data_IF_041400769348
#
_entry.id   IF_041400769348
#
_cell.length_a   1.000
_cell.length_b   1.000
_cell.length_c   1.000
_cell.angle_alpha   90.00
_cell.angle_beta   90.00
_cell.angle_gamma   90.00
#
_symmetry.space_group_name_H-M   'P 1'
#
loop_
_entity.id
_entity.type
_entity.pdbx_description
1 polymer ?
#
# COMPACT_ATOMS: atom_id res chain seq x y z
N UNK A 1 26.67 -30.26 -60.04
CA UNK A 1 25.93 -29.69 -61.96
C UNK A 1 25.35 -29.11 -61.94
N UNK A 2 24.85 -27.88 -62.17
CA UNK A 2 24.41 -26.93 -62.93
C UNK A 2 22.60 -26.51 -62.35
N UNK A 3 22.27 -25.40 -62.16
CA UNK A 3 22.41 -23.91 -62.47
C UNK A 3 22.16 -22.91 -62.19
N UNK A 4 22.56 -21.61 -62.02
CA UNK A 4 21.81 -20.48 -61.25
C UNK A 4 20.54 -19.76 -62.57
N UNK A 5 19.88 -19.34 -62.08
CA UNK A 5 18.53 -18.77 -62.72
C UNK A 5 18.41 -17.01 -62.16
N UNK A 6 18.56 -15.70 -62.29
CA UNK A 6 18.41 -14.97 -61.40
C UNK A 6 17.65 -13.96 -62.33
N UNK A 7 17.51 -12.73 -61.59
CA UNK A 7 16.90 -11.05 -61.79
C UNK A 7 15.37 -11.08 -62.00
N UNK A 8 14.87 -10.25 -60.93
CA UNK A 8 13.70 -9.33 -61.29
C UNK A 8 13.42 -8.85 -60.42
N UNK A 9 14.02 -7.78 -59.71
CA UNK A 9 13.47 -6.67 -59.10
C UNK A 9 12.17 -5.83 -59.02
N UNK A 10 11.56 -5.49 -58.33
CA UNK A 10 10.28 -4.30 -58.13
C UNK A 10 10.31 -3.67 -57.17
N UNK A 11 9.85 -2.25 -57.14
CA UNK A 11 10.27 -1.54 -56.63
C UNK A 11 9.70 -1.08 -55.47
N UNK A 12 10.42 -0.51 -54.39
CA UNK A 12 10.09 0.14 -52.82
C UNK A 12 9.38 1.38 -53.64
N UNK A 13 7.73 1.32 -53.06
CA UNK A 13 6.91 3.01 -52.96
C UNK A 13 7.97 3.95 -51.65
N UNK A 14 8.23 4.88 -51.86
CA UNK A 14 8.40 5.69 -50.94
C UNK A 14 6.70 6.58 -50.31
N UNK A 15 6.49 6.37 -49.00
CA UNK A 15 5.45 7.13 -48.26
C UNK A 15 6.54 8.60 -48.03
N UNK A 16 6.86 9.64 -48.31
CA UNK A 16 6.51 10.85 -47.28
C UNK A 16 5.90 10.98 -46.70
N UNK A 17 5.70 11.19 -45.34
CA UNK A 17 5.05 12.40 -44.55
C UNK A 17 6.13 13.40 -44.45
N UNK A 18 5.35 14.18 -44.82
CA UNK A 18 5.70 15.66 -44.78
C UNK A 18 6.02 16.17 -43.06
N UNK A 19 6.73 16.70 -42.69
CA UNK A 19 7.59 17.76 -41.52
C UNK A 19 6.67 18.82 -41.92
N UNK A 20 5.90 19.23 -41.33
CA UNK A 20 5.09 20.79 -41.08
C UNK A 20 5.52 21.53 -40.04
N UNK A 21 7.21 22.36 -40.42
CA UNK A 21 6.85 23.72 -39.51
C UNK A 21 5.66 24.42 -39.21
N UNK A 22 5.75 24.46 -37.98
CA UNK A 22 4.56 25.63 -37.71
C UNK A 22 5.68 26.47 -36.69
N UNK A 23 5.53 27.89 -37.16
CA UNK A 23 6.30 29.11 -36.47
C UNK A 23 5.51 29.66 -35.32
N UNK A 24 6.84 30.22 -34.08
CA UNK A 24 6.31 30.69 -33.03
C UNK A 24 5.60 31.98 -33.29
N UNK A 25 4.70 32.24 -32.01
CA UNK A 25 4.16 33.47 -31.85
C UNK A 25 4.65 33.73 -30.15
N UNK A 26 4.92 34.79 -29.36
CA UNK A 26 5.35 34.92 -28.63
C UNK A 26 4.04 35.99 -28.14
N UNK A 27 3.50 35.71 -26.81
CA UNK A 27 2.59 36.57 -25.95
C UNK A 27 3.02 36.13 -24.63
N UNK A 28 3.45 36.54 -23.82
CA UNK A 28 3.62 37.86 -22.24
C UNK A 28 2.57 37.07 -21.67
N UNK A 29 3.78 36.95 -20.82
CA UNK A 29 3.35 36.48 -19.04
C UNK A 29 4.24 38.37 -18.59
N UNK A 30 2.68 38.53 -17.90
CA UNK A 30 2.63 39.49 -16.94
C UNK A 30 3.52 39.00 -15.82
N UNK A 31 4.33 39.93 -14.77
CA UNK A 31 4.95 40.19 -13.63
C UNK A 31 3.98 40.66 -12.47
N UNK A 32 4.25 40.29 -11.46
CA UNK A 32 4.11 40.79 -10.11
C UNK A 32 3.12 40.23 -9.13
N UNK A 33 3.46 40.33 -7.71
CA UNK A 33 4.13 40.77 -7.15
C UNK A 33 4.41 39.87 -5.87
N UNK A 34 5.96 40.07 -5.38
CA UNK A 34 6.77 39.60 -4.10
C UNK A 34 5.73 39.76 -2.79
N UNK A 35 5.97 39.19 -1.82
CA UNK A 35 5.39 39.75 -0.07
C UNK A 35 6.51 40.38 0.14
N UNK A 36 6.37 41.10 1.25
CA UNK A 36 7.72 41.59 2.03
C UNK A 36 7.84 41.06 2.97
N UNK A 37 9.47 41.39 3.34
CA UNK A 37 10.27 40.66 4.56
C UNK A 37 9.80 41.83 5.84
N UNK A 38 9.78 41.08 6.87
CA UNK A 38 10.07 41.79 8.07
C UNK A 38 8.75 41.81 9.44
N UNK A 39 9.59 41.64 10.80
CA UNK A 39 10.82 41.56 11.24
C UNK A 39 10.85 40.81 12.61
N UNK A 40 12.30 40.85 13.11
CA UNK A 40 12.58 39.98 14.34
C UNK A 40 11.67 39.98 15.67
N UNK A 41 12.36 38.55 16.18
CA UNK A 41 12.06 38.42 17.79
C UNK A 41 11.60 39.38 18.83
N UNK A 42 10.95 38.33 19.86
CA UNK A 42 11.03 38.27 21.54
C UNK A 42 10.98 39.41 22.22
N UNK A 43 10.94 38.61 24.21
CA UNK A 43 10.74 37.51 24.65
C UNK A 43 9.61 37.21 25.18
N UNK A 44 10.13 36.15 26.27
CA UNK A 44 9.40 35.47 26.87
C UNK A 44 8.13 35.97 27.89
N UNK A 45 7.57 35.55 28.72
CA UNK A 45 7.28 35.75 30.43
C UNK A 45 6.39 33.61 30.56
N UNK A 46 7.34 33.69 31.90
CA UNK A 46 7.17 32.57 32.57
C UNK A 46 5.64 32.38 33.42
N UNK A 47 4.88 31.37 33.50
CA UNK A 47 4.03 31.34 35.00
C UNK A 47 4.25 29.60 34.69
N UNK A 48 4.80 28.96 35.95
CA UNK A 48 4.39 28.35 37.38
C UNK A 48 4.23 26.91 37.20
N UNK A 49 4.82 26.23 37.26
CA UNK A 49 4.58 24.73 38.09
C UNK A 49 3.04 24.42 38.84
N UNK A 50 2.92 23.46 38.81
CA UNK A 50 3.02 21.58 39.90
C UNK A 50 1.35 22.14 40.20
N UNK A 51 0.95 20.63 41.02
CA UNK A 51 0.92 19.97 40.34
C UNK A 51 -0.45 19.00 41.12
N UNK A 52 -1.00 17.78 40.44
CA UNK A 52 -1.92 16.66 41.09
C UNK A 52 -1.65 15.27 40.60
N UNK A 53 -1.05 14.65 41.25
CA UNK A 53 -0.97 13.60 41.81
C UNK A 53 -2.93 12.60 41.42
N UNK A 54 -2.46 11.23 40.86
CA UNK A 54 -3.05 10.31 41.28
C UNK A 54 -3.43 9.42 42.79
N UNK A 55 -4.52 8.71 42.64
CA UNK A 55 -4.63 8.13 44.11
C UNK A 55 -4.14 6.38 43.44
N UNK A 56 -3.17 5.98 44.14
CA UNK A 56 -3.16 4.16 43.92
C UNK A 56 -4.44 3.69 44.25
N UNK A 57 -4.88 2.81 44.55
CA UNK A 57 -5.81 1.66 45.06
C UNK A 57 -5.05 0.45 44.61
N UNK A 58 -4.54 -0.62 45.94
CA UNK A 58 -3.57 -1.64 45.70
C UNK A 58 -4.72 -2.84 46.04
N UNK A 59 -4.21 -3.82 45.39
CA UNK A 59 -4.59 -5.26 45.98
C UNK A 59 -5.97 -5.90 46.20
N UNK A 60 -5.94 -6.90 45.76
CA UNK A 60 -6.33 -8.40 46.50
C UNK A 60 -5.97 -9.55 44.93
N UNK A 61 -5.03 -10.66 45.52
CA UNK A 61 -4.61 -11.56 44.80
C UNK A 61 -5.55 -13.16 45.38
N UNK A 62 -6.15 -13.31 44.71
CA UNK A 62 -6.25 -15.03 45.26
C UNK A 62 -5.94 -16.00 43.98
N UNK A 63 -5.86 -17.57 44.82
CA UNK A 63 -5.03 -18.47 43.71
C UNK A 63 -5.93 -18.92 42.75
N UNK A 64 -4.72 -19.65 41.99
CA UNK A 64 -5.25 -20.96 41.51
C UNK A 64 -6.62 -21.91 41.21
N UNK A 65 -7.32 -22.23 40.49
CA UNK A 65 -7.90 -23.35 40.09
C UNK A 65 -8.18 -23.54 38.07
N UNK A 66 -7.07 -24.86 38.11
CA UNK A 66 -7.56 -25.15 36.65
C UNK A 66 -8.84 -26.36 36.72
N UNK A 67 -9.78 -26.73 35.52
CA UNK A 67 -10.44 -27.51 34.93
C UNK A 67 -9.75 -27.17 33.82
N UNK A 68 -9.27 -28.23 32.93
CA UNK A 68 -10.15 -29.79 32.00
C UNK A 68 -10.76 -29.87 31.11
N UNK A 69 -9.67 -30.16 29.82
CA UNK A 69 -10.48 -30.33 28.76
C UNK A 69 -11.65 -31.33 28.85
N UNK A 70 -12.91 -30.35 28.42
CA UNK A 70 -13.70 -31.71 27.85
C UNK A 70 -14.33 -30.58 26.52
N UNK A 71 -14.29 -32.30 26.00
CA UNK A 71 -15.27 -31.83 24.26
C UNK A 71 -16.25 -31.95 24.32
N UNK A 72 -16.96 -30.52 23.45
CA UNK A 72 -17.68 -30.16 23.18
C UNK A 72 -18.28 -30.02 21.69
N UNK A 73 -19.19 -30.81 21.38
CA UNK A 73 -19.37 -30.80 19.80
C UNK A 73 -19.59 -28.82 19.73
N UNK A 74 -20.08 -28.50 18.27
CA UNK A 74 -19.49 -27.06 17.90
C UNK A 74 -21.51 -26.35 18.46
N UNK A 75 -21.38 -25.72 19.20
CA UNK A 75 -22.01 -24.49 19.51
C UNK A 75 -22.59 -23.49 18.24
N UNK A 76 -23.29 -24.11 17.47
CA UNK A 76 -23.81 -22.84 16.38
C UNK A 76 -23.74 -21.31 16.54
N UNK A 77 -22.82 -20.70 15.70
CA UNK A 77 -23.32 -19.23 16.38
C UNK A 77 -24.87 -18.96 16.28
N UNK A 78 -25.61 -18.53 17.25
CA UNK A 78 -26.45 -17.56 17.60
C UNK A 78 -26.18 -16.02 17.52
N UNK A 79 -26.47 -15.68 16.84
CA UNK A 79 -26.77 -14.26 16.50
C UNK A 79 -26.21 -13.02 16.93
N UNK A 80 -25.90 -11.94 15.60
CA UNK A 80 -25.62 -10.75 15.23
C UNK A 80 -24.81 -10.49 16.43
N UNK A 81 -23.22 -10.41 16.03
CA UNK A 81 -22.72 -9.13 16.57
C UNK A 81 -21.30 -9.66 15.55
N UNK A 82 -20.94 -9.33 14.52
CA UNK A 82 -21.93 -8.24 13.17
C UNK A 82 -20.52 -7.93 12.32
N UNK A 83 -20.63 -7.97 11.00
CA UNK A 83 -19.75 -7.30 10.02
C UNK A 83 -19.62 -6.26 10.50
N UNK A 84 -18.85 -5.11 9.97
CA UNK A 84 -18.22 -3.53 10.42
C UNK A 84 -19.27 -3.20 9.56
N UNK A 85 -19.80 -1.55 10.04
CA UNK A 85 -20.70 -0.85 9.44
C UNK A 85 -20.33 0.77 9.51
N UNK A 86 -20.77 1.22 8.46
CA UNK A 86 -20.41 2.85 8.49
C UNK A 86 -20.24 3.47 9.92
N UNK A 87 -21.35 3.03 10.39
CA UNK A 87 -21.94 3.25 11.97
C UNK A 87 -20.14 3.14 13.13
N UNK A 88 -19.30 1.98 12.66
CA UNK A 88 -18.31 1.76 13.62
C UNK A 88 -17.15 2.85 13.28
N UNK A 89 -16.76 3.49 14.40
CA UNK A 89 -15.60 4.43 14.18
C UNK A 89 -14.10 4.04 14.66
N UNK A 90 -14.26 3.04 15.09
CA UNK A 90 -12.67 1.80 14.99
C UNK A 90 -13.08 0.90 14.02
N UNK A 91 -11.33 0.05 13.58
CA UNK A 91 -11.64 -0.93 13.03
C UNK A 91 -12.18 -2.10 14.26
N UNK A 92 -12.51 -3.16 13.22
CA UNK A 92 -12.80 -4.56 14.05
C UNK A 92 -12.00 -5.83 13.62
N UNK A 93 -11.59 -6.36 14.65
CA UNK A 93 -10.34 -7.86 14.76
C UNK A 93 -11.48 -8.75 14.42
N UNK A 94 -11.07 -9.75 13.59
CA UNK A 94 -11.67 -10.98 13.33
C UNK A 94 -10.58 -12.11 13.16
N UNK A 95 -11.33 -13.15 13.94
CA UNK A 95 -9.76 -14.98 13.54
C UNK A 95 -8.83 -14.95 12.26
N UNK A 96 -8.45 -14.24 11.98
CA UNK A 96 -7.03 -14.49 10.70
C UNK A 96 -7.43 -13.42 10.37
N UNK A 97 -8.05 -11.89 10.64
CA UNK A 97 -8.04 -10.54 10.02
C UNK A 97 -7.89 -9.65 10.87
N UNK A 98 -7.45 -8.56 10.53
CA UNK A 98 -7.25 -7.25 11.23
C UNK A 98 -7.32 -6.04 10.66
N UNK A 99 -7.58 -5.27 11.49
CA UNK A 99 -8.05 -3.58 11.11
C UNK A 99 -9.51 -3.70 9.77
N UNK A 100 -10.67 -4.30 10.29
CA UNK A 100 -11.75 -4.77 9.26
C UNK A 100 -12.57 -3.06 9.84
N UNK A 101 -12.44 -2.50 8.05
CA UNK A 101 -13.62 -1.32 8.45
C UNK A 101 -14.69 -1.15 6.96
N UNK A 102 -15.99 -0.94 6.96
CA UNK A 102 -16.39 -0.69 5.70
C UNK A 102 -16.50 0.41 5.16
N UNK A 103 -16.52 0.58 4.32
CA UNK A 103 -16.24 1.67 3.09
C UNK A 103 -17.99 2.04 2.25
N UNK A 104 -18.56 1.02 2.07
CA UNK A 104 -20.05 0.97 1.75
C UNK A 104 -20.94 -0.43 1.97
N UNK A 105 -21.91 -0.63 2.20
CA UNK A 105 -22.83 -1.60 2.13
C UNK A 105 -22.31 -2.85 1.38
N UNK A 106 -21.87 -3.79 1.89
CA UNK A 106 -21.04 -4.87 1.96
C UNK A 106 -19.73 -5.29 0.55
N UNK A 107 -19.34 -3.62 1.33
CA UNK A 107 -17.50 -3.63 0.98
C UNK A 107 -16.83 -3.13 1.96
N UNK A 108 -15.69 -3.53 2.12
CA UNK A 108 -14.70 -3.69 3.21
C UNK A 108 -13.51 -3.47 2.81
N UNK A 109 -12.65 -3.05 3.83
CA UNK A 109 -11.02 -2.86 3.88
C UNK A 109 -10.67 -3.49 5.03
N UNK A 110 -9.65 -4.20 5.01
CA UNK A 110 -8.81 -5.23 6.21
C UNK A 110 -7.19 -5.75 5.56
N UNK A 111 -6.52 -6.19 6.74
CA UNK A 111 -5.50 -6.69 6.53
C UNK A 111 -5.71 -7.98 5.48
N UNK A 112 -4.67 -8.56 5.45
CA UNK A 112 -4.00 -9.55 4.25
C UNK A 112 -4.86 -11.20 5.19
N UNK A 113 -5.80 -11.82 4.68
CA UNK A 113 -5.95 -13.08 5.15
C UNK A 113 -4.71 -14.31 5.82
N UNK A 114 -4.91 -13.71 6.70
CA UNK A 114 -3.83 -14.92 7.75
C UNK A 114 -4.11 -16.39 7.69
N UNK A 115 -3.61 -17.61 6.93
CA UNK A 115 -4.00 -18.48 7.20
C UNK A 115 -5.39 -19.10 6.92
N UNK A 116 -5.87 -20.28 6.80
CA UNK A 116 -6.87 -21.19 6.68
C UNK A 116 -7.72 -19.90 7.47
N UNK A 117 -7.55 -19.84 8.73
CA UNK A 117 -8.41 -18.95 9.93
C UNK A 117 -9.01 -17.51 8.95
N UNK A 118 -7.99 -16.54 8.39
CA UNK A 118 -8.24 -15.50 7.66
C UNK A 118 -9.45 -15.79 6.09
N UNK A 119 -9.34 -16.81 5.40
CA UNK A 119 -10.03 -17.11 4.54
C UNK A 119 -11.51 -17.28 5.52
N UNK A 120 -11.65 -18.36 5.86
CA UNK A 120 -12.60 -19.06 7.20
C UNK A 120 -13.56 -18.23 7.58
N UNK A 121 -13.02 -16.95 7.72
CA UNK A 121 -13.71 -15.93 8.54
C UNK A 121 -14.23 -14.92 7.25
N UNK A 122 -13.76 -14.72 6.31
CA UNK A 122 -13.81 -14.17 5.39
C UNK A 122 -15.33 -14.85 4.10
N UNK A 123 -14.95 -16.67 4.35
CA UNK A 123 -16.49 -17.25 3.56
C UNK A 123 -17.24 -16.77 5.00
N UNK A 124 -17.43 -16.97 6.32
CA UNK A 124 -18.08 -16.84 6.99
C UNK A 124 -18.78 -15.43 7.16
N UNK A 125 -18.08 -14.37 6.60
CA UNK A 125 -19.21 -13.04 6.96
C UNK A 125 -19.35 -13.14 5.34
N UNK A 126 -19.61 -14.10 4.77
CA UNK A 126 -20.15 -14.16 3.29
C UNK A 126 -19.45 -13.33 2.38
N UNK A 127 -18.50 -12.99 2.30
CA UNK A 127 -17.53 -12.62 1.18
C UNK A 127 -17.35 -13.42 0.13
N UNK A 128 -17.56 -12.66 -1.00
CA UNK A 128 -17.63 -13.26 -2.49
C UNK A 128 -16.28 -12.92 -3.28
N UNK A 129 -15.84 -11.62 -3.02
CA UNK A 129 -14.52 -11.14 -3.79
C UNK A 129 -13.33 -10.64 -2.94
N UNK A 130 -12.41 -11.32 -3.09
CA UNK A 130 -10.89 -10.59 -2.17
C UNK A 130 -10.27 -9.64 -3.41
N UNK A 131 -9.88 -8.54 -2.82
CA UNK A 131 -8.95 -7.67 -3.99
C UNK A 131 -7.62 -7.33 -2.88
N UNK A 132 -6.77 -7.73 -3.66
CA UNK A 132 -5.23 -7.58 -3.13
C UNK A 132 -4.90 -6.44 -3.19
N UNK A 133 -4.52 -5.16 -2.75
CA UNK A 133 -3.82 -4.17 -3.17
C UNK A 133 -2.34 -4.11 -2.70
N UNK A 134 -1.75 -5.28 -2.12
CA UNK A 134 -0.75 -5.39 -1.65
C UNK A 134 0.53 -5.57 -2.92
N UNK A 135 1.33 -5.68 -2.57
CA UNK A 135 2.81 -6.00 -3.38
C UNK A 135 3.03 -7.83 -3.73
N UNK A 136 2.13 -8.10 -2.44
CA UNK A 136 2.91 -10.09 -2.20
C UNK A 136 1.30 -10.69 -3.11
N UNK A 137 1.72 -11.88 -4.12
CA UNK A 137 1.10 -12.65 -4.48
C UNK A 137 -0.33 -13.32 -3.81
N UNK A 138 -1.37 -13.28 -4.06
CA UNK A 138 -2.44 -13.79 -3.63
C UNK A 138 -1.95 -15.14 -3.63
N UNK A 139 -2.83 -15.75 -2.22
CA UNK A 139 -3.08 -16.96 -1.97
C UNK A 139 -4.09 -17.80 -2.87
N UNK A 140 -4.04 -17.84 -3.90
CA UNK A 140 -5.26 -18.12 -4.87
C UNK A 140 -5.74 -19.68 -4.90
N UNK A 141 -4.82 -20.43 -4.49
CA UNK A 141 -4.83 -21.86 -4.11
C UNK A 141 -6.59 -22.03 -3.08
N UNK A 142 -5.79 -21.42 -1.81
CA UNK A 142 -6.74 -21.11 -0.58
C UNK A 142 -8.01 -20.11 -0.65
N UNK A 143 -8.22 -19.36 -1.75
CA UNK A 143 -9.14 -18.50 -2.16
C UNK A 143 -10.10 -19.85 -2.50
N UNK A 144 -9.33 -19.85 -3.79
CA UNK A 144 -10.54 -21.34 -4.33
C UNK A 144 -11.41 -22.54 -3.13
N UNK A 145 -10.64 -23.03 -1.80
CA UNK A 145 -11.10 -23.74 -1.26
C UNK A 145 -11.96 -23.20 -0.61
N UNK A 146 -12.09 -22.20 -0.72
CA UNK A 146 -13.34 -21.55 0.40
C UNK A 146 -13.99 -20.71 -0.51
N UNK A 147 -14.25 -20.82 -1.87
CA UNK A 147 -14.95 -20.53 -3.29
C UNK A 147 -15.08 -19.16 -3.08
N UNK A 148 -13.83 -18.37 -2.86
CA UNK A 148 -13.67 -16.73 -2.71
C UNK A 148 -12.94 -16.56 -4.27
N UNK A 149 -13.83 -15.82 -4.75
CA UNK A 149 -12.20 -15.23 -6.03
C UNK A 149 -11.99 -14.02 -5.60
N UNK A 150 -10.01 -14.11 -5.88
CA UNK A 150 -9.13 -13.30 -5.43
C UNK A 150 -8.87 -12.64 -6.59
N UNK A 151 -8.71 -11.36 -6.58
CA UNK A 151 -7.77 -10.25 -7.70
C UNK A 151 -6.40 -9.59 -7.42
N UNK A 152 -5.66 -9.47 -8.09
CA UNK A 152 -5.16 -8.41 -7.42
C UNK A 152 -4.91 -7.13 -8.29
N UNK A 153 -4.25 -5.97 -7.59
CA UNK A 153 -4.62 -4.74 -8.15
C UNK A 153 -3.47 -3.48 -7.99
N UNK A 154 -1.81 -4.31 -7.06
CA UNK A 154 -1.18 -3.43 -6.16
C UNK A 154 -1.38 -2.07 -6.44
N UNK A 155 -1.03 -1.73 -5.11
CA UNK A 155 -0.42 0.05 -5.17
C UNK A 155 0.76 0.45 -4.41
N UNK A 156 1.03 1.06 -4.88
CA UNK A 156 2.33 2.06 -3.68
C UNK A 156 1.70 2.81 -2.58
N UNK A 157 2.32 2.66 -1.32
CA UNK A 157 2.15 3.86 0.03
C UNK A 157 2.39 5.29 -0.79
N UNK A 158 3.06 5.62 -1.82
CA UNK A 158 3.22 6.69 -2.55
C UNK A 158 1.72 6.94 -3.52
N UNK A 159 1.25 6.48 -3.59
CA UNK A 159 -0.37 6.63 -4.08
C UNK A 159 -0.23 5.46 -5.28
N UNK A 160 -1.03 5.85 -6.45
CA UNK A 160 -1.67 5.46 -7.28
C UNK A 160 -2.09 6.12 -8.39
N UNK A 161 -1.76 5.80 -9.85
CA UNK A 161 -2.68 6.59 -11.45
C UNK A 161 -3.66 6.78 -11.30
N UNK A 162 -4.17 7.55 -12.18
CA UNK A 162 -5.70 7.84 -12.67
C UNK A 162 -6.34 5.90 -13.19
N UNK A 163 -5.32 5.28 -14.10
CA UNK A 163 -5.88 4.20 -14.63
C UNK A 163 -6.11 3.06 -13.66
N UNK A 164 -5.60 2.75 -12.31
CA UNK A 164 -5.41 2.03 -11.26
C UNK A 164 -6.47 2.47 -10.22
N UNK A 165 -6.64 3.72 -9.96
CA UNK A 165 -7.65 4.36 -9.43
C UNK A 165 -9.22 3.96 -10.37
N UNK A 166 -9.38 3.63 -11.66
CA UNK A 166 -10.63 3.52 -12.25
C UNK A 166 -10.63 2.01 -12.45
N UNK A 167 -9.13 1.21 -12.50
CA UNK A 167 -9.66 -0.17 -12.27
C UNK A 167 -9.78 -0.72 -10.94
N UNK A 168 -9.85 0.00 -9.69
CA UNK A 168 -10.15 -0.62 -8.58
C UNK A 168 -11.89 0.30 -8.15
N UNK A 169 -11.88 1.12 -8.87
CA UNK A 169 -13.37 1.85 -8.64
C UNK A 169 -14.69 0.52 -9.36
N UNK A 170 -13.85 0.06 -11.02
CA UNK A 170 -14.57 -0.37 -11.73
C UNK A 170 -14.92 -2.16 -10.62
N UNK A 171 -13.51 -2.62 -10.22
CA UNK A 171 -13.77 -3.58 -9.26
C UNK A 171 -14.71 -3.88 -8.48
N UNK A 172 -14.45 -2.50 -7.72
CA UNK A 172 -15.62 -2.36 -6.90
C UNK A 172 -17.19 -2.52 -6.97
N UNK A 173 -17.36 -1.69 -8.36
CA UNK A 173 -18.45 -1.63 -8.58
C UNK A 173 -18.87 -3.12 -9.23
N UNK A 174 -18.20 -4.06 -9.95
CA UNK A 174 -18.69 -4.80 -10.85
C UNK A 174 -18.98 -6.43 -10.31
N UNK A 175 -17.85 -6.31 -9.27
CA UNK A 175 -17.60 -7.73 -8.67
C UNK A 175 -18.43 -8.11 -8.11
N UNK A 176 -18.76 -9.77 -7.61
CA UNK A 176 -19.53 -10.12 -6.38
C UNK A 176 -19.68 -9.74 -5.12
N UNK A 177 -20.49 -9.09 -4.54
CA UNK A 177 -20.66 -8.82 -3.25
C UNK A 177 -20.85 -9.77 -2.06
N UNK A 178 -20.77 -9.63 -1.15
CA UNK A 178 -19.63 -8.78 -0.40
C UNK A 178 -17.90 -9.15 -0.78
N UNK A 179 -17.80 -7.61 -0.53
CA UNK A 179 -16.42 -7.73 -1.33
C UNK A 179 -15.35 -6.67 -0.11
N UNK A 180 -14.00 -7.74 -0.02
CA UNK A 180 -12.89 -7.48 0.86
C UNK A 180 -11.93 -7.03 -0.22
N UNK A 181 -11.26 -5.79 0.52
CA UNK A 181 -10.38 -5.37 -0.32
C UNK A 181 -9.04 -5.31 0.92
N UNK A 182 -7.85 -5.59 0.42
CA UNK A 182 -6.90 -5.65 1.63
C UNK A 182 -5.38 -5.17 0.80
N UNK A 183 -4.59 -4.78 1.83
CA UNK A 183 -3.03 -4.92 1.97
C UNK A 183 -2.80 -5.58 2.97
N UNK A 184 -1.58 -5.29 3.42
CA UNK A 184 -0.12 -6.35 4.66
C UNK A 184 -1.21 -6.09 5.89
N UNK A 185 -1.36 -4.91 6.63
CA UNK A 185 -1.96 -4.36 7.69
C UNK A 185 -3.75 -3.95 7.83
N UNK A 186 -3.78 -3.75 6.48
CA UNK A 186 -4.89 -3.64 6.59
C UNK A 186 -5.20 -1.56 6.63
N UNK A 187 -4.44 -1.47 6.96
CA UNK A 187 -4.51 0.09 7.71
C UNK A 187 -4.74 1.33 6.46
N UNK A 188 -3.56 1.09 5.51
CA UNK A 188 -2.75 2.12 4.66
C UNK A 188 -3.32 2.14 3.20
N UNK A 189 -2.86 1.04 2.42
CA UNK A 189 -2.74 0.59 1.03
C UNK A 189 -4.37 0.46 0.46
N UNK A 190 -4.96 -0.55 1.49
CA UNK A 190 -6.42 -1.06 1.24
C UNK A 190 -7.22 0.39 1.35
N UNK A 191 -7.18 1.07 2.69
CA UNK A 191 -7.79 1.71 3.05
C UNK A 191 -7.96 3.23 1.83
N UNK A 192 -6.72 3.78 1.43
CA UNK A 192 -6.54 4.70 0.59
C UNK A 192 -7.41 4.20 -1.00
N UNK A 193 -6.85 2.95 -1.07
CA UNK A 193 -7.44 2.11 -2.63
C UNK A 193 -8.99 2.13 -2.68
N UNK A 194 -9.73 1.78 -1.43
CA UNK A 194 -11.06 1.99 -0.94
C UNK A 194 -11.71 2.93 -0.91
N UNK A 195 -11.47 4.11 -0.29
CA UNK A 195 -11.50 5.27 -0.17
C UNK A 195 -11.96 6.06 -1.64
N UNK A 196 -10.64 6.00 -2.39
CA UNK A 196 -10.51 6.86 -3.87
C UNK A 196 -11.79 5.81 -4.45
N UNK A 197 -11.80 4.79 -4.81
CA UNK A 197 -12.82 3.95 -5.01
C UNK A 197 -14.02 4.52 -4.79
N UNK A 198 -14.88 4.41 -3.52
CA UNK A 198 -16.01 4.38 -3.39
C UNK A 198 -16.22 6.40 -3.42
N UNK A 199 -15.34 7.06 -3.71
CA UNK A 199 -15.84 8.22 -3.74
C UNK A 199 -15.36 8.30 -5.82
N UNK A 200 -14.86 8.09 -6.53
CA UNK A 200 -15.10 7.41 -7.73
C UNK A 200 -16.40 7.49 -8.38
N UNK A 201 -16.81 5.91 -7.61
CA UNK A 201 -18.11 5.79 -7.98
C UNK A 201 -19.00 7.08 -6.88
N UNK A 202 -18.70 7.81 -6.27
CA UNK A 202 -20.00 8.76 -6.21
C UNK A 202 -20.74 8.21 -4.75
N UNK A 203 -20.50 7.31 -4.14
CA UNK A 203 -20.98 6.06 -3.19
C UNK A 203 -20.30 6.89 -1.64
N UNK A 204 -18.99 8.06 -1.48
CA UNK A 204 -19.12 9.02 -0.73
C UNK A 204 -17.87 9.82 -1.12
N UNK A 205 -18.58 10.96 -0.14
CA UNK A 205 -17.96 12.32 -0.43
C UNK A 205 -16.17 12.33 -0.29
N UNK A 206 -15.22 13.05 -0.90
CA UNK A 206 -13.62 12.59 -0.45
C UNK A 206 -13.72 13.05 0.82
N UNK A 207 -14.13 14.02 1.45
CA UNK A 207 -13.82 14.00 2.57
C UNK A 207 -14.14 12.98 3.54
N UNK A 208 -15.82 12.27 3.35
CA UNK A 208 -15.97 11.24 4.41
C UNK A 208 -15.02 10.30 4.44
N UNK A 209 -14.53 10.12 2.84
CA UNK A 209 -13.50 8.54 3.23
C UNK A 209 -12.29 8.94 3.36
N UNK A 210 -11.78 10.31 3.52
CA UNK A 210 -10.29 10.56 3.99
C UNK A 210 -10.74 10.25 5.77
N UNK A 211 -12.13 10.67 5.89
CA UNK A 211 -12.27 10.60 7.45
C UNK A 211 -12.52 9.11 7.80
N UNK A 212 -12.50 8.07 6.92
CA UNK A 212 -12.60 6.67 6.81
C UNK A 212 -11.20 5.83 6.96
N UNK A 213 -10.55 6.95 6.04
CA UNK A 213 -9.47 6.08 6.12
C UNK A 213 -8.66 6.42 7.63
N UNK A 214 -8.65 7.35 7.94
CA UNK A 214 -8.74 7.47 9.88
C UNK A 214 -9.44 6.67 10.80
N UNK A 215 -10.17 6.10 10.33
CA UNK A 215 -11.04 5.07 10.81
C UNK A 215 -10.28 3.34 11.03
N UNK A 216 -9.61 3.01 9.99
CA UNK A 216 -8.90 2.37 9.22
C UNK A 216 -7.31 2.66 10.04
N UNK A 217 -6.76 3.28 10.77
CA UNK A 217 -6.02 3.56 11.23
C UNK A 217 -4.90 4.40 10.09
N UNK A 218 -5.27 4.57 8.92
CA UNK A 218 -4.01 5.59 8.23
C UNK A 218 -3.18 6.26 8.84
N UNK A 219 -1.76 6.36 8.97
CA UNK A 219 -0.89 6.94 9.47
C UNK A 219 -0.65 8.50 8.67
N UNK A 220 -0.81 10.03 9.44
CA UNK A 220 -0.23 10.97 8.38
C UNK A 220 0.44 10.92 7.18
N UNK A 221 1.75 10.15 7.69
CA UNK A 221 2.87 10.44 6.66
C UNK A 221 2.46 9.63 5.21
N UNK A 222 1.49 8.99 5.16
CA UNK A 222 1.33 8.17 3.76
C UNK A 222 -0.01 9.81 2.84
N UNK A 223 0.89 10.64 3.05
CA UNK A 223 0.29 11.96 1.87
C UNK A 223 0.03 11.53 0.44
N UNK A 224 0.48 10.45 -0.07
CA UNK A 224 0.37 10.01 -1.62
C UNK A 224 -1.04 9.26 -1.66
N UNK A 225 -1.41 8.66 -0.44
CA UNK A 225 -2.68 7.67 -0.34
C UNK A 225 -4.04 8.91 0.00
N UNK A 226 -3.62 9.49 1.01
CA UNK A 226 -4.58 10.73 1.24
C UNK A 226 -4.67 11.14 -0.20
N UNK A 227 -3.68 12.07 -1.12
CA UNK A 227 -3.92 13.18 -1.72
C UNK A 227 -4.76 11.89 -3.03
N UNK A 228 -4.76 10.67 -3.19
CA UNK A 228 -4.84 10.01 -4.03
C UNK A 228 -7.37 9.97 -3.44
N UNK A 229 -7.21 9.69 -2.06
CA UNK A 229 -8.87 10.05 -1.64
C UNK A 229 -8.89 11.20 -1.70
N UNK A 230 -8.56 12.07 -1.48
CA UNK A 230 -8.69 13.78 -1.11
C UNK A 230 -9.32 14.30 -2.47
N UNK A 231 -8.37 13.82 -3.78
CA UNK A 231 -8.47 14.47 -5.11
C UNK A 231 -9.22 13.89 -6.27
N UNK A 232 -9.66 12.47 -5.68
CA UNK A 232 -10.65 11.35 -6.03
C UNK A 232 -12.33 12.49 -6.51
N UNK A 233 -12.56 12.25 -7.77
CA UNK A 233 -14.11 12.65 -8.04
C UNK A 233 -15.23 11.59 -9.14
N UNK A 234 -15.95 11.80 -8.55
CA UNK A 234 -17.27 10.91 -9.13
C UNK A 234 -16.65 11.51 -10.99
N UNK A 235 -17.21 9.85 -11.54
CA UNK A 235 -16.72 9.49 -12.55
C UNK A 235 -18.28 9.06 -13.16
N UNK A 236 -18.27 9.22 -14.88
CA UNK A 236 -19.39 8.71 -15.39
C UNK A 236 -19.44 6.82 -15.60
N UNK A 237 -20.57 6.55 -15.19
CA UNK A 237 -20.51 4.89 -15.76
C UNK A 237 -19.56 4.79 -17.24
N UNK A 238 -20.00 5.29 -18.19
CA UNK A 238 -19.26 4.89 -19.43
C UNK A 238 -17.57 5.15 -19.49
N UNK A 239 -16.96 6.20 -18.48
CA UNK A 239 -15.55 5.56 -17.93
C UNK A 239 -15.50 4.46 -17.50
N UNK A 240 -15.83 4.18 -16.87
CA UNK A 240 -15.57 2.66 -16.26
C UNK A 240 -15.86 1.35 -16.99
N UNK A 241 -17.24 1.43 -18.17
CA UNK A 241 -17.28 0.52 -18.58
C UNK A 241 -16.13 0.42 -19.78
N UNK A 242 -15.48 1.75 -20.37
CA UNK A 242 -14.21 1.70 -20.73
C UNK A 242 -12.62 0.97 -20.42
N UNK A 243 -13.12 0.70 -18.77
CA UNK A 243 -11.90 -0.27 -18.36
C UNK A 243 -11.78 -1.81 -19.16
N UNK A 244 -10.76 -2.60 -18.98
CA UNK A 244 -11.46 -3.89 -18.86
C UNK A 244 -11.86 -4.52 -17.92
N UNK A 245 -12.80 -5.33 -17.85
CA UNK A 245 -13.49 -6.31 -16.75
C UNK A 245 -12.70 -7.24 -16.30
N UNK A 246 -12.07 -7.85 -17.23
CA UNK A 246 -11.16 -8.79 -16.46
C UNK A 246 -10.13 -8.38 -15.73
N UNK A 247 -9.93 -8.70 -14.36
CA UNK A 247 -9.07 -7.92 -13.18
C UNK A 247 -8.00 -9.24 -13.54
N UNK A 248 -6.97 -9.63 -13.13
CA UNK A 248 -5.86 -10.45 -13.10
C UNK A 248 -6.20 -10.85 -11.41
N UNK A 249 -5.82 -11.80 -11.25
CA UNK A 249 -5.68 -13.22 -10.19
C UNK A 249 -4.16 -12.57 -9.72
N UNK A 250 -2.83 -12.17 -10.45
CA UNK A 250 -1.85 -11.80 -10.13
C UNK A 250 -1.24 -10.77 -11.05
N UNK A 251 -0.98 -9.71 -10.27
CA UNK A 251 0.00 -8.93 -11.26
C UNK A 251 1.55 -8.57 -10.36
N UNK A 252 2.68 -9.03 -11.09
CA UNK A 252 3.48 -8.78 -10.79
C UNK A 252 4.53 -7.37 -11.60
N UNK A 253 5.05 -6.30 -10.47
CA UNK A 253 5.57 -5.41 -11.30
C UNK A 253 6.97 -5.60 -11.93
N UNK A 254 7.33 -5.09 -12.76
CA UNK A 254 8.70 -5.06 -13.88
C UNK A 254 9.46 -6.01 -13.49
N UNK A 255 10.02 -7.29 -13.96
CA UNK A 255 10.80 -8.46 -13.16
C UNK A 255 12.32 -7.92 -12.74
N UNK A 256 12.65 -9.04 -12.19
CA UNK A 256 13.69 -9.01 -10.82
C UNK A 256 14.45 -7.46 -10.85
N UNK A 257 15.34 -7.84 -12.52
CA UNK A 257 16.86 -6.44 -12.82
C UNK A 257 16.28 -4.76 -12.29
N UNK A 258 14.70 -4.87 -13.22
CA UNK A 258 13.63 -3.46 -13.23
C UNK A 258 13.75 -3.31 -11.24
N UNK A 259 13.21 -4.33 -10.83
CA UNK A 259 12.53 -3.73 -9.50
C UNK A 259 14.43 -3.43 -8.79
N UNK A 260 15.15 -4.49 -8.73
CA UNK A 260 16.56 -3.96 -8.13
C UNK A 260 17.19 -2.72 -8.11
N UNK A 261 17.18 -2.12 -9.63
CA UNK A 261 16.87 -0.49 -10.17
C UNK A 261 15.97 0.76 -8.92
N UNK A 262 15.19 -0.17 -8.87
CA UNK A 262 14.02 1.19 -7.81
C UNK A 262 14.49 0.34 -6.36
N UNK A 263 14.83 -0.86 -5.92
CA UNK A 263 15.19 -0.75 -4.69
C UNK A 263 16.76 0.50 -4.26
N UNK A 264 17.43 -0.17 -5.53
CA UNK A 264 18.43 1.31 -5.43
C UNK A 264 18.16 2.75 -4.99
N UNK A 265 17.21 3.03 -5.86
CA UNK A 265 16.86 4.23 -5.94
C UNK A 265 15.74 4.93 -4.65
N UNK A 266 15.63 3.98 -3.80
CA UNK A 266 14.51 4.14 -2.80
C UNK A 266 15.66 4.24 -1.82
N UNK A 267 16.75 3.21 -1.64
CA UNK A 267 17.44 3.56 -0.45
C UNK A 267 18.58 4.40 -0.68
N UNK A 268 18.68 5.00 -1.84
CA UNK A 268 19.54 6.77 -2.10
C UNK A 268 18.56 7.76 -1.51
N UNK A 269 17.00 7.22 -2.23
CA UNK A 269 15.94 8.45 -1.03
C UNK A 269 16.62 7.94 0.28
N UNK A 270 16.61 6.76 1.06
CA UNK A 270 16.39 6.89 2.32
C UNK A 270 17.47 7.59 2.99
N UNK A 271 18.89 7.62 2.30
CA UNK A 271 20.31 8.14 2.45
C UNK A 271 19.97 9.72 2.69
N UNK A 272 19.55 10.08 1.90
CA UNK A 272 18.83 11.58 1.91
C UNK A 272 17.74 11.97 3.03
N UNK A 273 17.06 10.92 3.49
CA UNK A 273 16.10 11.09 4.40
C UNK A 273 16.58 10.99 5.48
N UNK A 274 17.65 10.20 5.75
CA UNK A 274 19.06 9.74 6.91
C UNK A 274 19.69 11.37 6.71
N UNK A 275 20.24 11.65 6.43
CA UNK A 275 20.83 12.80 6.08
C UNK A 275 20.07 14.06 6.86
N UNK A 276 19.07 14.35 6.61
CA UNK A 276 17.97 15.14 6.78
C UNK A 276 17.30 14.85 8.15
N UNK A 277 18.15 13.84 9.25
CA UNK A 277 17.64 14.00 10.65
C UNK A 277 16.16 12.62 10.87
N UNK A 278 16.20 12.26 9.29
CA UNK A 278 14.76 11.05 9.36
C UNK A 278 13.33 11.77 9.16
N UNK A 279 13.82 13.06 8.25
CA UNK A 279 12.42 14.17 8.01
C UNK A 279 12.98 14.42 6.40
N UNK A 280 11.60 14.99 6.70
CA UNK A 280 11.09 15.41 4.57
C UNK A 280 12.50 16.62 4.46
N UNK A 281 13.31 16.01 3.51
CA UNK A 281 14.46 17.02 3.16
C UNK A 281 14.07 17.76 1.88
N UNK A 282 14.34 19.53 2.40
CA UNK A 282 14.02 20.91 2.12
C UNK A 282 13.82 20.72 0.32
N UNK A 283 14.94 20.13 -0.17
CA UNK A 283 15.18 20.03 -1.18
C UNK A 283 14.42 18.97 -2.27
N UNK A 284 13.99 17.80 -0.98
CA UNK A 284 12.93 17.00 -2.16
C UNK A 284 11.93 16.61 -1.43
N UNK A 285 10.50 17.63 -1.27
CA UNK A 285 9.29 17.58 -0.20
C UNK A 285 8.67 16.12 -0.93
N UNK A 286 9.03 15.71 -1.75
CA UNK A 286 8.11 14.81 -2.34
C UNK A 286 8.37 13.61 -1.28
N UNK A 287 9.87 13.43 -0.85
CA UNK A 287 10.36 12.41 0.15
C UNK A 287 9.92 12.20 1.31
N UNK A 288 8.39 11.79 1.73
CA UNK A 288 7.91 11.30 2.63
C UNK A 288 8.75 9.71 3.18
N UNK A 289 9.70 10.06 4.42
CA UNK A 289 10.10 8.92 5.12
C UNK A 289 9.34 7.66 5.66
N UNK A 290 8.64 7.32 5.66
CA UNK A 290 7.40 6.33 5.52
C UNK A 290 7.42 5.47 4.49
N UNK A 291 6.41 6.38 3.71
CA UNK A 291 6.09 5.83 2.50
C UNK A 291 7.33 5.41 1.40
N UNK A 292 8.52 6.30 1.51
CA UNK A 292 9.93 6.17 1.26
C UNK A 292 10.42 4.25 1.27
N UNK A 293 10.21 4.38 2.95
CA UNK A 293 10.65 2.82 3.22
C UNK A 293 9.62 1.74 2.94
N UNK A 294 8.11 2.23 3.14
CA UNK A 294 7.13 1.32 2.32
C UNK A 294 7.54 0.67 0.85
N UNK A 295 7.75 1.76 0.17
CA UNK A 295 8.21 1.54 -1.56
C UNK A 295 9.34 0.47 -1.52
N UNK A 296 10.49 0.72 -0.67
CA UNK A 296 11.56 -0.08 -0.47
C UNK A 296 10.85 -1.94 -0.04
N UNK A 297 9.98 -2.07 1.36
CA UNK A 297 9.41 -3.13 1.95
C UNK A 297 8.53 -3.67 0.73
N UNK A 298 7.87 -2.53 -0.31
CA UNK A 298 7.06 -3.27 -1.44
C UNK A 298 8.13 -4.01 -2.48
N UNK A 299 9.04 -3.37 -2.77
CA UNK A 299 9.67 -3.96 -4.13
C UNK A 299 10.37 -5.03 -3.55
N UNK A 300 10.72 -5.88 -2.28
CA UNK A 300 11.35 -6.81 -2.05
C UNK A 300 10.05 -7.77 -1.36
N UNK A 301 9.06 -7.53 -1.25
CA UNK A 301 7.35 -8.36 -1.29
C UNK A 301 7.29 -8.56 -3.01
N UNK A 302 7.66 -7.83 -4.10
CA UNK A 302 6.84 -7.82 -5.58
C UNK A 302 8.01 -9.42 -5.83
N UNK A 303 9.48 -9.16 -5.33
CA UNK A 303 10.44 -10.39 -5.53
C UNK A 303 10.05 -11.30 -4.92
N UNK A 304 9.58 -11.45 -3.81
CA UNK A 304 9.54 -12.96 -2.92
C UNK A 304 9.18 -13.72 -3.87
N UNK A 305 7.65 -13.83 -4.59
CA UNK A 305 7.01 -14.15 -5.33
C UNK A 305 7.53 -14.43 -6.83
N UNK A 306 8.42 -13.24 -7.44
CA UNK A 306 9.15 -13.47 -8.67
C UNK A 306 9.67 -14.60 -9.32
N UNK A 307 9.40 -14.62 -10.51
CA UNK A 307 10.40 -16.28 -11.03
C UNK A 307 11.83 -16.32 -11.07
N UNK A 308 12.40 -15.21 -10.83
CA UNK A 308 13.25 -15.32 -10.54
C UNK A 308 14.31 -15.58 -9.38
N UNK A 309 13.85 -15.21 -8.88
CA UNK A 309 13.82 -15.14 -6.82
C UNK A 309 13.57 -16.70 -6.55
N UNK A 310 12.20 -17.09 -7.11
CA UNK A 310 12.01 -18.56 -6.84
C UNK A 310 12.76 -19.70 -7.61
N UNK A 311 13.43 -19.56 -8.87
CA UNK A 311 14.31 -20.37 -9.39
C UNK A 311 16.06 -20.55 -8.85
N UNK A 312 16.11 -19.22 -7.68
CA UNK A 312 17.60 -19.25 -6.99
C UNK A 312 17.52 -20.52 -5.96
N UNK A 313 18.52 -20.41 -5.62
CA UNK A 313 18.85 -20.97 -4.16
C UNK A 313 17.77 -20.83 -2.67
N UNK A 314 17.08 -21.93 -1.86
CA UNK A 314 16.50 -21.21 -0.92
C UNK A 314 17.30 -19.78 -0.08
N UNK A 315 18.62 -20.09 -0.04
CA UNK A 315 19.59 -18.88 0.52
C UNK A 315 19.25 -17.66 -0.17
N UNK A 316 18.51 -17.54 -1.15
CA UNK A 316 18.74 -16.44 -2.11
C UNK A 316 17.25 -15.60 -1.37
N UNK A 317 15.47 -16.48 -1.43
CA UNK A 317 15.21 -16.45 -1.02
C UNK A 317 14.56 -15.75 0.06
N UNK A 318 15.28 -16.56 1.11
CA UNK A 318 15.47 -16.42 2.81
C UNK A 318 15.88 -14.85 2.74
N UNK A 319 17.05 -14.33 2.01
CA UNK A 319 17.71 -12.96 1.77
C UNK A 319 16.80 -12.02 1.44
N UNK A 320 15.98 -12.54 0.55
CA UNK A 320 15.18 -11.59 -0.07
C UNK A 320 13.88 -11.55 1.13
N UNK A 321 13.52 -12.28 1.69
CA UNK A 321 12.58 -12.27 3.06
C UNK A 321 13.15 -11.64 4.29
N UNK A 322 14.49 -11.61 4.33
CA UNK A 322 14.65 -10.45 5.78
C UNK A 322 14.99 -9.57 5.07
N UNK A 323 15.22 -8.96 4.01
CA UNK A 323 15.45 -7.95 3.29
C UNK A 323 14.25 -7.17 3.75
N UNK A 324 13.02 -7.56 3.25
CA UNK A 324 11.23 -7.31 3.18
C UNK A 324 11.21 -6.88 4.66
N UNK A 325 11.78 -7.93 5.86
CA UNK A 325 11.19 -7.76 6.89
C UNK A 325 12.13 -6.44 7.73
N UNK A 326 12.96 -6.30 7.21
CA UNK A 326 14.35 -5.39 7.88
C UNK A 326 13.45 -3.89 7.55
N UNK A 327 12.77 -3.73 6.14
CA UNK A 327 12.53 -2.79 5.47
C UNK A 327 10.92 -2.59 6.29
N UNK A 328 10.24 -3.52 5.94
CA UNK A 328 8.95 -3.08 7.47
C UNK A 328 9.27 -2.77 8.46
N UNK A 329 9.97 -2.92 9.35
CA UNK A 329 10.37 -2.75 10.29
C UNK A 329 10.90 -0.88 10.71
N UNK A 330 11.54 -0.84 9.65
CA UNK A 330 12.18 0.42 8.91
C UNK A 330 10.78 1.20 9.10
N UNK A 331 10.39 1.03 8.24
CA UNK A 331 8.69 2.07 7.60
C UNK A 331 7.98 1.65 9.02
N UNK A 332 7.62 0.76 10.07
CA UNK A 332 7.09 0.93 11.20
C UNK A 332 7.39 1.61 11.73
N UNK A 333 8.50 1.55 11.86
CA UNK A 333 8.97 2.92 12.73
C UNK A 333 8.40 4.33 12.58
N UNK A 334 9.46 4.30 11.47
CA UNK A 334 9.27 5.50 10.78
C UNK A 334 7.32 6.59 10.97
N UNK A 335 6.89 5.38 10.91
CA UNK A 335 5.02 5.76 10.87
C UNK A 335 4.77 5.67 12.03
N UNK A 336 5.46 5.82 13.62
CA UNK A 336 5.07 5.58 14.89
C UNK A 336 5.61 7.07 15.17
N UNK A 337 6.06 7.77 14.34
CA UNK A 337 6.18 9.77 14.44
C UNK A 337 7.81 9.91 15.41
N UNK A 338 8.06 11.15 15.83
CA UNK A 338 8.55 11.63 16.55
C UNK A 338 9.31 10.94 18.14
N UNK A 339 8.95 9.73 18.67
CA UNK A 339 9.15 8.83 19.72
C UNK A 339 10.08 8.00 19.07
N UNK A 340 10.47 8.02 18.32
CA UNK A 340 11.73 6.71 17.58
C UNK A 340 13.00 7.90 17.32
N UNK A 341 13.66 7.75 18.52
CA UNK A 341 14.88 8.24 18.36
C UNK A 341 15.66 8.13 16.51
N UNK A 342 16.25 9.83 16.01
CA UNK A 342 17.15 8.89 15.26
C UNK A 342 17.96 8.12 14.79
N UNK A 343 18.88 7.46 15.85
CA UNK A 343 20.10 6.80 16.31
C UNK A 343 19.49 5.41 16.18
N UNK A 344 17.69 5.50 16.81
CA UNK A 344 17.45 4.04 16.47
C UNK A 344 17.26 3.61 14.80
N UNK A 345 16.54 4.56 13.94
CA UNK A 345 16.62 4.41 12.63
C UNK A 345 17.69 4.22 12.15
N UNK A 346 18.61 4.58 12.22
CA UNK A 346 20.31 4.84 11.83
C UNK A 346 20.18 3.53 12.05
N UNK A 347 19.89 2.51 13.35
CA UNK A 347 20.68 1.29 13.34
C UNK A 347 19.91 0.44 12.54
N UNK A 348 18.22 0.64 12.34
CA UNK A 348 17.37 -0.09 11.32
C UNK A 348 17.88 -0.13 9.86
N UNK A 349 18.13 1.46 9.72
CA UNK A 349 18.67 1.72 8.18
C UNK A 349 20.16 0.70 8.33
N UNK A 350 20.90 0.87 8.84
CA UNK A 350 21.93 0.21 8.75
C UNK A 350 22.11 -1.60 8.25
N UNK A 351 20.80 -2.19 9.25
CA UNK A 351 20.18 -3.64 8.69
C UNK A 351 19.59 -3.87 7.69
N UNK A 352 18.92 -2.52 7.19
CA UNK A 352 18.24 -2.81 5.56
C UNK A 352 19.54 -3.18 4.70
N UNK A 353 20.39 -1.79 4.97
CA UNK A 353 21.36 -1.64 4.28
C UNK A 353 22.96 -2.70 3.74
N UNK A 354 22.59 -3.58 5.29
CA UNK A 354 23.79 -4.40 5.67
C UNK A 354 23.08 -6.04 4.36
N UNK A 355 21.62 -6.21 5.09
CA UNK A 355 20.80 -7.60 4.08
C UNK A 355 21.26 -6.95 2.36
N UNK A 356 21.23 -6.13 1.80
CA UNK A 356 21.54 -5.91 0.71
C UNK A 356 22.79 -6.61 0.18
N UNK A 357 24.12 -5.89 1.24
CA UNK A 357 25.20 -6.48 0.76
C UNK A 357 25.97 -7.75 1.44
N UNK A 358 24.90 -8.24 1.86
CA UNK A 358 25.13 -9.74 2.39
C UNK A 358 24.52 -10.65 1.02
N UNK A 359 23.30 -10.11 0.74
CA UNK A 359 22.66 -10.85 -0.66
C UNK A 359 23.63 -10.51 -2.02
N UNK A 360 24.29 -9.54 -2.19
CA UNK A 360 25.61 -9.22 -3.45
C UNK A 360 26.31 -10.02 -3.37
N UNK A 361 27.11 -10.12 -1.81
CA UNK A 361 28.02 -10.66 -1.62
C UNK A 361 28.43 -12.84 -2.09
N UNK A 362 27.07 -12.81 -2.16
CA UNK A 362 26.64 -14.34 -2.33
C UNK A 362 26.34 -14.04 -3.75
N UNK A 363 24.89 -13.91 -4.33
CA UNK A 363 24.21 -14.15 -5.56
C UNK A 363 24.45 -12.97 -6.48
N UNK A 364 25.67 -12.04 -6.82
CA UNK A 364 25.49 -10.80 -7.63
C UNK A 364 26.75 -11.08 -8.80
N UNK A 365 27.28 -11.83 -8.49
CA UNK A 365 28.01 -12.33 -9.38
C UNK A 365 27.76 -14.04 -10.27
#
# INVERSE_FOLDING_TARGET
>A
MKSFGNIGRRPASFWRVAVAAVASLGIGACGGPTPPSGPAQAPAQNVASSPATNPVEAHTATADTKPSVAAGKPAGFTGAAGVPTLADNRPLDYPGLHNVVAYAPNVYSGSVPEGDEGFATLQKMGIKTIVSVDGSEPELDKATQYGLKYIHLPITYAGFDEKRKLELARAVRDLPKPLYMHCHHGKHRSAGALGSAVVTLGWMSPVDAVERMKVSGTAPDYKGLYACTANATKVMPAILDAIDGNFPEVVRPQGTTRTMVEIDVATENLKLIQKSGWKVPNDHPALAPAAEAGKLADYYRFLIGDKDTTARPPAYLQLMQEANKDATALEEMLTQGPGVAPADLDKQFKVVTQTCKSCHAKFRD
#
